data_IF_755470958484
#
_entry.id   IF_755470958484
#
_cell.length_a   1.000
_cell.length_b   1.000
_cell.length_c   1.000
_cell.angle_alpha   90.00
_cell.angle_beta   90.00
_cell.angle_gamma   90.00
#
_symmetry.space_group_name_H-M   'P 1'
#
loop_
_entity.id
_entity.type
_entity.pdbx_description
1 polymer ?
#
# COMPACT_ATOMS: atom_id res chain seq x y z
N UNK A 1 -24.32 15.34 -8.75
CA UNK A 1 -24.66 13.59 -8.65
C UNK A 1 -24.34 12.93 -7.57
N UNK A 2 -25.60 12.25 -7.34
CA UNK A 2 -25.62 11.60 -5.77
C UNK A 2 -24.63 10.89 -5.51
N UNK A 3 -24.31 11.17 -4.36
CA UNK A 3 -23.62 9.84 -3.68
C UNK A 3 -23.62 8.79 -4.09
N UNK A 4 -22.72 7.76 -4.48
CA UNK A 4 -22.71 6.48 -4.74
C UNK A 4 -22.48 6.39 -3.26
N UNK A 5 -23.52 5.86 -2.32
CA UNK A 5 -23.68 5.23 -0.93
C UNK A 5 -22.87 4.06 -0.90
N UNK A 6 -21.84 3.63 -0.39
CA UNK A 6 -21.55 2.45 -0.13
C UNK A 6 -22.45 2.01 0.50
N UNK A 7 -23.18 1.09 -0.12
CA UNK A 7 -24.46 0.44 0.09
C UNK A 7 -23.80 -1.21 0.43
N UNK A 8 -23.75 -0.85 2.19
CA UNK A 8 -23.44 -2.38 2.51
C UNK A 8 -23.69 -3.35 1.95
N UNK A 9 -23.38 -3.93 1.27
CA UNK A 9 -23.55 -4.93 0.52
C UNK A 9 -23.53 -6.04 1.29
N UNK A 10 -24.50 -6.64 2.03
CA UNK A 10 -24.72 -7.69 3.09
C UNK A 10 -23.75 -9.22 2.83
N UNK A 11 -22.69 -9.56 2.38
CA UNK A 11 -22.38 -10.52 2.04
C UNK A 11 -23.01 -11.96 3.26
N UNK A 12 -23.59 -12.14 3.17
CA UNK A 12 -24.57 -13.28 3.59
C UNK A 12 -23.78 -14.49 3.65
N UNK A 13 -22.44 -14.48 4.49
CA UNK A 13 -22.03 -16.17 4.13
C UNK A 13 -23.66 -16.45 5.24
N UNK A 14 -24.25 -17.66 4.09
CA UNK A 14 -24.97 -18.59 4.95
C UNK A 14 -23.82 -19.70 5.56
N UNK A 15 -24.22 -19.64 6.41
CA UNK A 15 -23.61 -20.52 7.38
C UNK A 15 -24.72 -20.94 8.36
N UNK A 16 -25.46 -22.12 7.57
CA UNK A 16 -26.21 -22.81 8.35
C UNK A 16 -25.68 -23.35 9.26
N UNK A 17 -26.17 -23.30 10.90
CA UNK A 17 -25.59 -24.30 11.83
C UNK A 17 -26.01 -25.58 11.56
N UNK A 18 -24.77 -26.11 11.53
CA UNK A 18 -24.68 -27.89 11.45
C UNK A 18 -24.40 -28.11 13.05
N UNK A 19 -25.05 -28.94 13.10
CA UNK A 19 -24.60 -29.07 15.02
C UNK A 19 -23.41 -29.83 15.22
N UNK A 20 -23.04 -29.94 16.33
CA UNK A 20 -21.61 -30.30 17.51
C UNK A 20 -21.98 -31.81 17.36
N UNK A 21 -21.71 -32.92 16.17
CA UNK A 21 -21.07 -34.07 16.61
C UNK A 21 -20.08 -34.62 16.31
N UNK A 22 -19.65 -35.33 17.79
CA UNK A 22 -18.14 -36.16 17.60
C UNK A 22 -16.95 -35.60 18.15
N UNK A 23 -16.61 -35.77 19.22
CA UNK A 23 -14.82 -35.88 19.92
C UNK A 23 -14.36 -36.64 18.80
N UNK A 24 -13.93 -35.79 18.29
CA UNK A 24 -12.48 -36.08 17.32
C UNK A 24 -11.68 -35.16 16.56
N UNK A 25 -12.15 -34.16 16.29
CA UNK A 25 -11.70 -33.01 15.44
C UNK A 25 -11.14 -31.57 16.25
N UNK A 26 -10.12 -32.01 17.08
CA UNK A 26 -10.03 -31.11 18.08
C UNK A 26 -9.10 -29.45 17.62
N UNK A 27 -8.85 -29.52 16.48
CA UNK A 27 -8.70 -28.25 15.37
C UNK A 27 -9.13 -27.21 15.71
N UNK A 28 -8.20 -26.30 15.83
CA UNK A 28 -8.57 -24.90 15.48
C UNK A 28 -9.14 -24.28 13.89
N UNK A 29 -10.23 -23.40 13.96
CA UNK A 29 -10.28 -23.04 12.95
C UNK A 29 -8.81 -22.73 11.63
N UNK A 30 -8.47 -22.09 12.52
CA UNK A 30 -7.24 -21.24 11.84
C UNK A 30 -5.90 -23.25 11.51
N UNK A 31 -6.26 -23.78 11.83
CA UNK A 31 -5.10 -25.08 11.84
C UNK A 31 -6.37 -25.90 10.85
N UNK A 32 -7.30 -26.01 10.75
CA UNK A 32 -8.93 -26.32 9.44
C UNK A 32 -8.31 -25.45 8.57
N UNK A 33 -8.40 -24.35 8.19
CA UNK A 33 -7.73 -22.97 7.23
C UNK A 33 -5.97 -23.93 6.24
N UNK A 34 -5.47 -23.84 7.34
CA UNK A 34 -3.49 -23.94 7.10
C UNK A 34 -3.80 -25.60 6.58
N UNK A 35 -4.53 -26.52 6.93
CA UNK A 35 -4.72 -28.07 6.60
C UNK A 35 -5.39 -28.20 5.01
N UNK A 36 -5.97 -26.78 4.55
CA UNK A 36 -7.23 -27.09 3.57
C UNK A 36 -5.75 -26.54 2.32
N UNK A 37 -4.74 -25.80 2.56
CA UNK A 37 -4.12 -25.37 1.41
C UNK A 37 -2.50 -25.69 1.65
N UNK A 38 -2.73 -26.83 2.51
CA UNK A 38 -0.89 -27.83 2.80
C UNK A 38 -0.73 -27.94 1.41
N UNK A 39 -1.30 -29.09 1.00
CA UNK A 39 -1.33 -30.00 -0.50
C UNK A 39 -1.62 -29.09 -1.58
N UNK A 40 -1.46 -27.58 -1.40
CA UNK A 40 -1.91 -26.51 -2.83
C UNK A 40 -0.74 -27.24 -3.95
N UNK A 41 -1.22 -27.13 -4.99
CA UNK A 41 -0.19 -27.23 -6.04
C UNK A 41 0.39 -25.64 -6.67
N UNK A 42 1.53 -25.24 -7.17
CA UNK A 42 2.12 -24.17 -7.67
C UNK A 42 1.06 -24.16 -8.59
N UNK A 43 0.14 -24.08 -9.65
CA UNK A 43 -0.88 -23.58 -10.02
C UNK A 43 -2.14 -23.26 -9.55
N UNK A 44 -2.31 -23.91 -8.62
CA UNK A 44 -3.44 -23.73 -7.45
C UNK A 44 -3.27 -22.21 -6.76
N UNK A 45 -1.88 -22.65 -6.25
CA UNK A 45 -1.76 -21.40 -5.79
C UNK A 45 -1.52 -19.96 -6.50
N UNK A 46 -1.23 -20.22 -7.52
CA UNK A 46 -1.35 -18.97 -8.51
C UNK A 46 -2.79 -18.87 -8.98
N UNK A 47 -3.94 -19.49 -9.27
CA UNK A 47 -4.95 -19.38 -9.63
C UNK A 47 -5.65 -18.63 -8.35
N UNK A 48 -5.58 -19.28 -6.72
CA UNK A 48 -6.22 -18.82 -5.69
C UNK A 48 -5.54 -17.36 -5.73
N UNK A 49 -3.94 -16.85 -6.14
CA UNK A 49 -3.73 -15.66 -5.86
C UNK A 49 -4.47 -14.35 -6.58
N UNK A 50 -4.61 -14.84 -7.86
CA UNK A 50 -5.44 -14.16 -8.66
C UNK A 50 -6.66 -14.28 -8.38
N UNK A 51 -7.37 -14.91 -7.92
CA UNK A 51 -8.42 -15.12 -7.28
C UNK A 51 -8.68 -14.10 -6.31
N UNK A 52 -8.22 -13.75 -5.06
CA UNK A 52 -7.59 -13.02 -4.34
C UNK A 52 -7.56 -11.50 -5.12
N UNK A 53 -6.49 -11.43 -5.89
CA UNK A 53 -6.52 -9.98 -6.81
C UNK A 53 -7.63 -9.55 -7.05
N UNK A 54 -8.79 -10.03 -7.96
CA UNK A 54 -9.61 -10.06 -8.40
C UNK A 54 -10.74 -9.34 -7.35
N UNK A 55 -10.81 -10.21 -6.26
CA UNK A 55 -11.96 -9.17 -5.46
C UNK A 55 -11.37 -8.20 -4.09
N UNK A 56 -9.71 -8.29 -4.02
CA UNK A 56 -9.18 -6.88 -3.66
C UNK A 56 -9.49 -6.08 -4.78
N UNK A 57 -9.66 -5.86 -5.94
CA UNK A 57 -10.30 -5.39 -7.03
C UNK A 57 -11.56 -4.56 -6.66
N UNK A 58 -12.51 -5.25 -6.13
CA UNK A 58 -13.70 -5.23 -6.27
C UNK A 58 -14.36 -4.39 -4.88
N UNK A 59 -13.15 -4.66 -3.99
CA UNK A 59 -13.11 -4.26 -2.20
C UNK A 59 -13.00 -2.75 -2.77
N UNK A 60 -11.64 -2.34 -3.19
CA UNK A 60 -10.81 -1.60 -3.29
C UNK A 60 -10.32 -1.01 -4.87
N UNK A 61 -11.87 -0.60 -5.78
CA UNK A 61 -11.56 -0.28 -6.91
C UNK A 61 -10.55 1.29 -7.09
N UNK A 62 -10.54 1.97 -5.71
CA UNK A 62 -9.56 2.86 -6.26
C UNK A 62 -8.15 3.02 -5.07
N UNK A 63 -8.05 1.81 -5.22
CA UNK A 63 -7.00 1.76 -4.71
C UNK A 63 -5.04 2.30 -5.18
N UNK A 64 -4.71 3.22 -4.91
CA UNK A 64 -3.77 4.21 -4.79
C UNK A 64 -2.47 4.35 -3.91
N UNK A 65 -1.68 4.90 -5.02
CA UNK A 65 -0.55 5.93 -3.50
C UNK A 65 -1.73 7.02 -2.93
N UNK A 66 -1.25 6.58 -1.57
CA UNK A 66 -1.62 8.04 -1.05
C UNK A 66 -1.10 9.13 -0.11
N UNK A 67 0.39 9.09 -0.97
CA UNK A 67 0.84 10.13 -1.04
C UNK A 67 0.38 11.15 -1.96
N UNK A 68 0.37 12.75 -1.66
CA UNK A 68 -0.16 14.18 -2.76
C UNK A 68 1.67 13.90 -3.52
N UNK A 69 1.00 14.09 -5.12
CA UNK A 69 1.83 14.40 -5.70
C UNK A 69 1.62 14.74 -7.41
N UNK A 70 1.94 15.76 -8.10
CA UNK A 70 1.77 16.23 -9.27
C UNK A 70 2.84 15.98 -10.50
N UNK A 71 4.14 15.39 -9.76
CA UNK A 71 5.15 15.79 -11.14
C UNK A 71 6.02 14.15 -10.20
N UNK A 72 6.84 13.68 -10.91
CA UNK A 72 7.64 12.74 -10.57
C UNK A 72 8.58 12.84 -9.40
N UNK A 73 9.13 14.60 -9.53
CA UNK A 73 10.17 15.02 -8.68
C UNK A 73 9.26 14.93 -6.67
N UNK A 74 8.09 15.80 -7.23
CA UNK A 74 7.14 15.42 -6.16
C UNK A 74 7.13 13.87 -5.21
N UNK A 75 6.63 13.34 -6.52
CA UNK A 75 6.23 11.60 -5.29
C UNK A 75 7.83 11.39 -4.87
N UNK A 76 8.53 11.59 -5.89
CA UNK A 76 10.37 10.98 -5.53
C UNK A 76 10.55 11.61 -3.70
N UNK A 77 10.28 12.96 -3.99
CA UNK A 77 10.34 13.38 -2.68
C UNK A 77 9.22 12.79 -0.97
N UNK A 78 8.63 13.60 -1.45
CA UNK A 78 7.27 12.17 -0.88
C UNK A 78 7.49 11.49 -0.16
N UNK A 79 8.13 10.44 -0.93
CA UNK A 79 8.23 8.60 -0.60
C UNK A 79 9.61 8.65 0.04
N UNK A 80 10.60 9.74 0.00
CA UNK A 80 11.75 9.86 1.06
C UNK A 80 10.95 10.23 2.25
N UNK A 81 10.26 11.19 2.08
CA UNK A 81 10.02 12.08 3.60
C UNK A 81 8.67 10.90 4.20
N UNK A 82 8.44 10.10 3.84
CA UNK A 82 7.38 8.86 4.32
C UNK A 82 8.03 8.05 5.23
N UNK A 83 9.52 6.95 5.19
CA UNK A 83 10.06 6.78 5.73
C UNK A 83 10.22 6.99 7.45
N UNK A 84 9.36 6.02 8.07
CA UNK A 84 8.96 6.00 9.16
C UNK A 84 8.29 7.22 9.62
N UNK A 85 7.08 7.61 8.70
CA UNK A 85 6.36 8.80 9.08
C UNK A 85 5.02 8.54 8.29
N UNK A 86 3.55 8.79 8.88
CA UNK A 86 2.54 8.14 8.20
C UNK A 86 2.49 9.12 7.19
N UNK A 87 1.33 8.65 5.94
CA UNK A 87 0.94 9.39 4.43
C UNK A 87 0.37 10.73 4.73
N UNK A 88 -0.48 10.63 5.84
CA UNK A 88 -1.21 12.00 6.44
C UNK A 88 -0.38 13.11 6.81
N UNK A 89 0.75 12.84 7.68
CA UNK A 89 1.39 13.55 7.83
C UNK A 89 2.77 14.41 6.96
N UNK A 90 2.80 13.54 5.65
CA UNK A 90 3.77 13.99 4.39
C UNK A 90 2.74 15.02 4.11
N UNK A 91 1.81 13.94 3.59
CA UNK A 91 0.66 14.68 2.80
C UNK A 91 0.41 16.37 3.51
N UNK A 92 0.67 16.97 4.94
CA UNK A 92 0.51 17.89 5.77
C UNK A 92 1.60 18.94 5.31
N UNK A 93 2.67 18.60 5.00
CA UNK A 93 4.30 19.60 4.85
C UNK A 93 4.38 19.47 3.43
N UNK A 94 3.84 18.78 2.65
CA UNK A 94 4.58 18.79 1.13
C UNK A 94 4.00 20.03 0.67
N UNK A 95 3.11 20.27 0.57
CA UNK A 95 2.60 21.48 0.10
C UNK A 95 3.07 22.67 0.25
N UNK A 96 3.95 22.92 1.32
CA UNK A 96 4.36 23.89 1.86
C UNK A 96 6.05 23.98 1.07
N UNK A 97 6.74 22.54 1.21
CA UNK A 97 7.88 22.47 1.00
C UNK A 97 7.69 23.03 -0.80
N UNK A 98 7.01 22.24 -1.31
CA UNK A 98 6.93 22.77 -2.73
C UNK A 98 6.13 24.03 -3.26
N UNK A 99 5.58 24.79 -2.64
CA UNK A 99 5.43 25.97 -2.72
C UNK A 99 6.90 26.91 -2.84
N UNK A 100 7.65 26.19 -1.46
CA UNK A 100 8.90 27.14 -1.52
C UNK A 100 10.15 26.42 -2.58
N UNK A 101 10.25 25.01 -2.72
CA UNK A 101 11.07 24.32 -3.59
C UNK A 101 10.41 24.07 -4.59
N UNK A 102 9.55 24.12 -5.71
CA UNK A 102 8.59 23.61 -6.73
C UNK A 102 9.43 22.55 -7.62
N UNK A 103 10.89 22.42 -8.05
CA UNK A 103 11.85 21.66 -8.69
C UNK A 103 13.04 20.93 -8.11
N UNK A 104 13.89 20.22 -8.57
CA UNK A 104 15.03 19.62 -8.34
C UNK A 104 15.87 21.03 -8.24
N UNK A 105 16.13 21.88 -9.02
CA UNK A 105 17.36 23.10 -8.71
C UNK A 105 16.74 24.41 -7.51
N UNK A 106 15.66 24.13 -7.10
CA UNK A 106 14.87 25.27 -6.16
C UNK A 106 15.52 23.98 -5.00
N UNK A 107 14.83 23.08 -4.94
CA UNK A 107 15.22 22.16 -3.61
C UNK A 107 17.23 21.93 -3.00
N UNK A 108 17.78 21.78 -4.76
CA UNK A 108 19.11 21.82 -4.34
C UNK A 108 19.31 22.70 -3.99
N UNK A 109 19.81 23.85 -4.60
CA UNK A 109 20.10 25.39 -3.83
C UNK A 109 19.47 25.80 -2.75
N UNK A 110 18.51 25.11 -1.76
CA UNK A 110 17.86 25.36 -0.66
C UNK A 110 18.87 25.13 0.06
N UNK A 111 18.76 26.50 1.42
CA UNK A 111 19.78 26.21 2.70
C UNK A 111 19.02 24.86 3.45
N UNK A 112 19.29 23.97 4.51
CA UNK A 112 19.05 23.10 4.89
C UNK A 112 18.22 23.09 6.46
N UNK A 113 18.41 24.49 6.64
CA UNK A 113 17.68 25.25 7.88
C UNK A 113 16.12 25.29 7.56
N UNK A 114 16.18 25.40 6.48
CA UNK A 114 14.37 26.22 5.54
C UNK A 114 13.53 24.77 5.29
N UNK A 115 14.48 23.64 4.82
CA UNK A 115 14.03 23.07 4.49
C UNK A 115 13.69 21.91 6.11
N UNK A 116 14.02 22.11 6.99
CA UNK A 116 13.78 21.44 8.03
C UNK A 116 13.02 21.92 9.10
N UNK A 117 12.79 23.12 8.51
CA UNK A 117 11.92 24.14 9.39
C UNK A 117 10.17 23.58 8.42
N UNK A 118 10.25 23.27 7.37
CA UNK A 118 8.76 23.07 6.61
C UNK A 118 8.69 21.42 7.26
N UNK A 119 9.48 20.98 7.41
CA UNK A 119 9.72 19.62 7.53
C UNK A 119 9.30 18.86 8.30
N UNK A 120 9.42 19.87 9.73
CA UNK A 120 9.63 19.32 10.99
C UNK A 120 9.00 18.19 11.67
N UNK A 121 7.65 18.55 11.50
CA UNK A 121 6.99 17.49 11.53
C UNK A 121 6.60 15.70 11.34
N UNK A 122 7.88 15.63 10.70
CA UNK A 122 8.14 14.64 10.06
C UNK A 122 9.37 13.83 10.95
N UNK A 123 9.19 13.04 11.23
CA UNK A 123 10.46 11.82 12.27
C UNK A 123 11.59 12.27 11.54
N UNK A 124 12.10 12.08 12.24
CA UNK A 124 14.25 12.39 11.12
C UNK A 124 14.33 13.16 10.71
N UNK A 125 13.43 14.62 10.59
CA UNK A 125 13.33 15.71 10.31
C UNK A 125 14.74 16.02 9.22
N UNK A 126 15.84 16.05 10.75
CA UNK A 126 17.13 16.94 10.18
C UNK A 126 17.86 16.02 8.90
N UNK A 127 17.62 14.52 9.55
CA UNK A 127 18.24 13.44 8.28
C UNK A 127 18.00 13.70 7.13
N UNK A 128 16.41 13.48 7.27
CA UNK A 128 15.67 13.92 6.03
C UNK A 128 15.58 14.88 4.95
N UNK A 129 16.27 16.29 5.79
CA UNK A 129 16.30 17.54 5.05
C UNK A 129 17.89 17.22 4.40
N UNK A 130 18.48 16.79 5.06
CA UNK A 130 19.97 16.80 4.33
C UNK A 130 19.94 15.81 3.16
N UNK A 131 19.08 14.37 3.21
CA UNK A 131 18.81 13.70 2.36
C UNK A 131 18.18 14.10 1.14
N UNK A 132 17.51 14.83 1.13
CA UNK A 132 16.30 15.12 0.19
C UNK A 132 16.75 16.90 -0.67
N UNK A 133 17.65 17.21 -0.30
CA UNK A 133 18.72 18.61 -0.37
C UNK A 133 19.94 17.94 -1.44
N UNK A 134 20.31 17.19 -0.98
CA UNK A 134 21.62 16.05 -1.66
C UNK A 134 20.77 15.24 -2.69
N UNK A 135 20.33 14.61 -2.55
CA UNK A 135 18.60 13.84 -3.98
C UNK A 135 18.57 15.43 -4.98
N UNK A 136 18.34 15.87 -5.21
CA UNK A 136 17.84 16.83 -5.46
C UNK A 136 19.16 17.45 -6.52
N UNK A 137 20.73 17.74 -5.70
CA UNK A 137 21.32 17.93 -6.11
C UNK A 137 21.91 17.10 -6.70
N UNK A 138 22.07 15.85 -7.03
CA UNK A 138 21.83 14.36 -7.64
C UNK A 138 21.21 14.56 -8.91
N UNK A 139 20.02 14.93 -8.66
CA UNK A 139 19.68 14.91 -9.58
C UNK A 139 19.64 15.75 -10.80
N UNK A 140 19.91 17.19 -10.71
CA UNK A 140 20.33 18.41 -11.50
C UNK A 140 21.71 18.02 -11.68
N UNK A 141 22.74 17.46 -10.79
CA UNK A 141 24.27 17.12 -11.70
C UNK A 141 24.30 15.99 -12.47
N UNK A 142 23.48 14.74 -12.84
CA UNK A 142 23.36 13.60 -13.02
C UNK A 142 22.26 13.22 -14.03
N UNK A 143 20.96 14.27 -13.92
CA UNK A 143 19.77 14.16 -14.79
C UNK A 143 19.34 15.28 -15.20
N UNK A 144 19.90 16.52 -14.76
CA UNK A 144 19.87 17.51 -15.72
C UNK A 144 18.32 17.84 -14.53
N UNK A 145 17.74 18.03 -13.49
CA UNK A 145 16.71 18.09 -12.68
C UNK A 145 15.57 16.92 -12.80
N UNK A 146 15.45 16.06 -13.44
CA UNK A 146 14.57 15.45 -14.05
C UNK A 146 15.04 14.04 -12.93
N UNK A 147 14.02 12.98 -13.09
CA UNK A 147 14.04 11.98 -12.43
C UNK A 147 13.75 11.04 -13.22
N UNK A 148 15.10 9.97 -12.62
CA UNK A 148 15.41 9.08 -13.92
C UNK A 148 14.40 7.46 -13.70
N UNK A 149 14.14 7.34 -14.94
CA UNK A 149 12.38 6.42 -15.11
C UNK A 149 13.11 5.04 -15.47
N UNK A 150 14.05 4.84 -14.16
CA UNK A 150 14.78 3.45 -14.13
C UNK A 150 15.12 3.16 -13.10
N UNK A 151 15.17 1.75 -12.47
CA UNK A 151 15.45 1.38 -10.85
C UNK A 151 17.15 1.66 -10.59
N UNK A 152 17.80 1.33 -11.51
CA UNK A 152 19.12 1.66 -11.14
C UNK A 152 20.37 2.99 -11.03
N UNK A 153 19.29 3.27 -11.26
CA UNK A 153 19.89 5.06 -11.33
C UNK A 153 18.75 5.98 -10.15
N UNK A 154 17.76 5.36 -9.13
CA UNK A 154 16.43 6.12 -9.01
C UNK A 154 17.07 5.67 -7.21
N UNK A 155 17.98 4.23 -7.58
CA UNK A 155 18.61 3.33 -6.13
C UNK A 155 20.20 3.78 -6.07
N UNK A 156 20.58 4.36 -6.71
CA UNK A 156 21.88 5.44 -6.84
C UNK A 156 21.41 6.77 -5.68
N UNK A 157 20.12 7.22 -5.84
CA UNK A 157 20.09 8.66 -5.49
C UNK A 157 20.00 8.65 -3.42
N UNK A 158 20.55 9.95 -3.05
CA UNK A 158 20.31 9.71 -1.52
C UNK A 158 19.01 9.03 -1.10
N UNK A 159 19.29 8.17 -0.03
CA UNK A 159 17.82 8.42 0.64
C UNK A 159 16.98 7.00 -0.17
N UNK A 160 16.94 6.93 -1.17
CA UNK A 160 16.24 6.32 -2.09
C UNK A 160 16.66 4.26 -2.34
N UNK A 161 15.83 3.73 -1.56
CA UNK A 161 16.11 2.23 -1.97
C UNK A 161 15.02 1.72 -2.91
N UNK A 162 15.31 0.31 -3.26
CA UNK A 162 14.48 -0.08 -4.08
C UNK A 162 12.99 -0.12 -4.32
N UNK A 163 12.13 0.30 -2.62
CA UNK A 163 11.18 0.42 -2.07
C UNK A 163 10.71 1.81 -3.12
N UNK A 164 11.09 2.42 -2.48
CA UNK A 164 11.53 3.81 -2.83
C UNK A 164 11.05 3.56 -4.58
N UNK A 165 11.84 3.38 -5.03
CA UNK A 165 11.96 3.31 -6.40
C UNK A 165 11.30 2.49 -7.33
N UNK A 166 10.77 1.55 -6.81
CA UNK A 166 9.64 0.60 -7.23
C UNK A 166 7.91 2.07 -6.88
N UNK A 167 7.90 2.62 -6.32
CA UNK A 167 6.71 3.51 -5.88
C UNK A 167 6.80 4.63 -6.64
N UNK A 168 7.74 5.36 -7.28
CA UNK A 168 8.04 6.41 -8.08
C UNK A 168 7.56 5.30 -9.34
N UNK A 169 8.67 4.25 -9.94
CA UNK A 169 8.58 3.88 -10.74
C UNK A 169 6.54 3.66 -11.32
N UNK A 170 6.32 3.14 -10.70
CA UNK A 170 4.80 2.62 -10.60
C UNK A 170 3.82 3.38 -10.63
N UNK A 171 3.76 4.97 -9.85
CA UNK A 171 3.10 5.92 -9.54
C UNK A 171 2.99 7.09 -10.67
N UNK A 172 4.20 7.19 -10.99
CA UNK A 172 4.54 8.71 -12.26
C UNK A 172 5.35 7.81 -13.12
N UNK A 173 5.57 6.50 -13.64
CA UNK A 173 6.07 6.68 -14.71
C UNK A 173 5.53 5.29 -15.41
N UNK A 174 4.72 4.79 -14.76
CA UNK A 174 3.64 3.56 -15.64
C UNK A 174 4.24 2.67 -15.49
N UNK A 175 5.61 2.15 -14.60
CA UNK A 175 6.84 1.36 -15.17
C UNK A 175 6.62 0.46 -13.56
N UNK A 176 5.92 -0.62 -13.82
CA UNK A 176 4.75 -1.99 -12.95
C UNK A 176 6.05 -2.23 -12.09
N UNK A 177 5.95 -2.31 -10.64
CA UNK A 177 6.99 -2.80 -9.86
C UNK A 177 5.83 -3.16 -8.55
N UNK A 178 6.63 -3.98 -8.06
CA UNK A 178 6.07 -4.52 -6.71
C UNK A 178 6.68 -4.04 -5.32
N UNK A 179 6.11 -3.18 -4.81
CA UNK A 179 6.43 -2.68 -3.51
C UNK A 179 6.29 -3.60 -2.07
N UNK A 180 6.98 -3.61 -2.23
CA UNK A 180 6.72 -4.69 -0.37
C UNK A 180 7.16 -4.19 0.64
N UNK A 181 6.10 -3.79 1.28
CA UNK A 181 6.43 -2.91 2.82
C UNK A 181 5.79 -3.98 3.67
N UNK A 182 5.71 -3.47 5.16
CA UNK A 182 5.00 -4.25 6.26
C UNK A 182 3.67 -4.91 6.13
N UNK A 183 2.82 -4.31 5.51
CA UNK A 183 1.55 -4.58 5.19
C UNK A 183 1.52 -5.67 3.98
N UNK A 184 2.24 -5.67 3.19
CA UNK A 184 2.33 -6.60 2.00
C UNK A 184 3.26 -8.13 2.12
N UNK A 185 4.48 -7.65 2.81
CA UNK A 185 5.09 -8.72 3.40
C UNK A 185 4.64 -9.81 4.40
N UNK A 186 3.62 -8.97 5.39
CA UNK A 186 2.84 -9.45 6.13
C UNK A 186 1.58 -10.70 5.50
N UNK A 187 0.64 -10.06 4.46
CA UNK A 187 -0.28 -10.37 3.52
C UNK A 187 -0.06 -11.68 3.12
N UNK A 188 1.37 -11.41 2.22
CA UNK A 188 2.07 -12.49 1.52
C UNK A 188 2.19 -13.79 1.88
N UNK A 189 2.34 -13.47 4.02
CA UNK A 189 2.90 -14.82 4.29
C UNK A 189 1.44 -15.31 4.36
N UNK A 190 0.45 -14.79 5.35
CA UNK A 190 -0.51 -14.97 5.71
C UNK A 190 -1.02 -15.10 4.66
N UNK A 191 -1.57 -15.27 3.52
CA UNK A 191 -2.28 -15.35 2.05
C UNK A 191 -1.62 -16.90 1.55
N UNK A 192 -0.61 -17.13 2.26
CA UNK A 192 0.48 -18.20 1.88
C UNK A 192 1.36 -18.31 0.37
N UNK A 193 1.66 -17.28 -0.19
CA UNK A 193 2.02 -16.61 -1.50
C UNK A 193 3.46 -16.92 -1.39
N UNK A 194 3.86 -16.07 -0.11
CA UNK A 194 5.87 -17.03 0.46
C UNK A 194 5.72 -17.76 1.81
N UNK A 195 6.79 -17.93 2.77
CA UNK A 195 7.09 -18.23 3.55
C UNK A 195 8.42 -17.18 3.81
N UNK A 196 9.03 -16.81 2.63
CA UNK A 196 10.26 -15.87 2.92
C UNK A 196 10.11 -14.49 4.24
N UNK A 197 10.81 -13.78 4.87
CA UNK A 197 10.79 -13.35 5.57
C UNK A 197 11.80 -11.50 4.85
N UNK A 198 12.65 -11.86 4.24
CA UNK A 198 13.40 -10.59 2.84
C UNK A 198 12.51 -10.20 2.16
N UNK A 199 12.37 -8.85 2.17
CA UNK A 199 11.74 -8.51 1.04
C UNK A 199 12.13 -8.07 -0.16
N UNK A 200 13.14 -8.92 -0.73
CA UNK A 200 13.52 -8.81 -1.95
C UNK A 200 13.04 -10.85 -2.48
N UNK A 201 12.77 -11.54 -1.55
CA UNK A 201 12.89 -13.02 -1.62
C UNK A 201 10.98 -12.62 -1.57
N UNK A 202 10.41 -12.20 -0.81
CA UNK A 202 9.06 -11.94 -0.85
C UNK A 202 8.58 -11.12 -1.99
N UNK A 203 9.04 -10.49 -2.59
CA UNK A 203 8.72 -9.22 -4.05
C UNK A 203 9.26 -10.53 -4.89
N UNK A 204 10.05 -11.66 -4.56
CA UNK A 204 10.27 -12.66 -6.50
C UNK A 204 9.22 -14.08 -6.40
N UNK A 205 8.96 -13.95 -4.93
CA UNK A 205 7.56 -15.27 -4.94
C UNK A 205 6.25 -14.76 -5.15
N UNK A 206 6.21 -13.54 -4.60
CA UNK A 206 4.96 -12.79 -5.33
C UNK A 206 5.35 -12.24 -6.61
N UNK A 207 6.05 -12.33 -7.01
CA UNK A 207 6.01 -11.40 -8.66
C UNK A 207 5.82 -12.43 -9.34
N UNK A 208 5.99 -14.21 -9.46
CA UNK A 208 5.90 -15.08 -9.77
C UNK A 208 4.68 -15.40 -10.14
N UNK A 209 3.53 -14.89 -9.08
CA UNK A 209 1.87 -15.51 -8.98
C UNK A 209 1.50 -14.26 -10.06
N UNK A 210 1.55 -13.02 -10.62
CA UNK A 210 0.74 -12.58 -11.21
C UNK A 210 1.87 -11.79 -12.07
N UNK A 211 0.71 -11.12 -13.19
CA UNK A 211 1.06 -10.60 -14.63
C UNK A 211 1.35 -9.36 -14.01
N UNK A 212 2.78 -9.27 -14.59
CA UNK A 212 3.68 -7.76 -14.57
C UNK A 212 3.01 -6.26 -14.69
N UNK A 213 1.89 -6.41 -15.22
CA UNK A 213 1.02 -5.03 -15.23
C UNK A 213 0.31 -5.09 -13.91
N UNK A 214 -0.11 -5.80 -13.04
CA UNK A 214 -0.98 -5.62 -12.01
C UNK A 214 -0.15 -5.48 -10.65
N UNK A 215 0.96 -5.55 -11.01
CA UNK A 215 2.06 -5.45 -9.56
C UNK A 215 1.96 -4.15 -8.81
N UNK A 216 1.73 -3.16 -9.36
CA UNK A 216 1.68 -1.82 -8.62
C UNK A 216 0.47 -1.88 -8.40
N UNK A 217 -0.98 -1.73 -8.51
CA UNK A 217 -2.15 -1.97 -8.12
C UNK A 217 -2.33 -3.04 -7.03
N UNK A 218 -1.46 -4.12 -7.35
CA UNK A 218 -1.38 -5.45 -6.06
C UNK A 218 -1.15 -4.95 -4.60
N UNK A 219 0.15 -3.99 -5.12
CA UNK A 219 0.63 -3.59 -3.75
C UNK A 219 -0.26 -2.56 -2.80
N UNK A 220 -0.68 -1.34 -3.77
CA UNK A 220 -2.01 -0.65 -3.07
C UNK A 220 -3.21 -1.73 -2.56
N UNK A 221 -3.66 -2.80 -3.31
CA UNK A 221 -4.76 -3.19 -2.49
C UNK A 221 -4.41 -3.96 -1.45
N UNK A 222 -3.13 -4.86 -1.13
CA UNK A 222 -2.71 -5.50 -0.24
C UNK A 222 -2.43 -4.34 0.95
N UNK A 223 -1.72 -3.00 0.77
CA UNK A 223 -1.82 -2.56 1.85
C UNK A 223 -2.82 -1.90 2.53
N UNK A 224 -3.95 -1.83 1.36
CA UNK A 224 -5.21 -1.06 2.47
C UNK A 224 -6.11 -1.82 2.55
N UNK A 225 -5.89 -3.36 2.02
CA UNK A 225 -6.44 -4.41 3.12
C UNK A 225 -5.62 -4.78 4.25
N UNK A 226 -4.77 -4.85 4.22
CA UNK A 226 -3.21 -4.64 5.62
C UNK A 226 -3.87 -3.60 6.31
N UNK A 227 -3.61 -2.56 6.16
CA UNK A 227 -4.33 -1.13 7.11
C UNK A 227 -5.82 -1.49 7.55
N UNK A 228 -7.04 -1.89 6.71
CA UNK A 228 -8.03 -1.69 7.15
C UNK A 228 -8.66 -3.02 7.41
N UNK A 229 -8.52 -4.21 7.55
CA UNK A 229 -8.76 -5.20 7.55
C UNK A 229 -8.28 -6.38 8.44
N UNK A 230 -7.16 -6.87 7.52
CA UNK A 230 -6.13 -7.80 7.90
C UNK A 230 -4.85 -7.07 8.92
N UNK A 231 -5.31 -6.64 10.13
CA UNK A 231 -4.48 -5.87 10.87
C UNK A 231 -3.30 -6.94 11.59
N UNK A 232 -2.11 -6.41 11.89
CA UNK A 232 -1.03 -6.84 12.33
C UNK A 232 -1.10 -8.08 13.48
N UNK A 233 -2.14 -7.21 14.87
CA UNK A 233 -2.06 -8.32 16.20
C UNK A 233 -3.01 -8.80 15.90
N UNK A 234 -4.47 -8.63 15.57
CA UNK A 234 -5.51 -9.06 15.52
C UNK A 234 -6.27 -8.57 14.20
N UNK A 235 -6.36 -9.63 13.29
CA UNK A 235 -7.24 -9.55 11.64
C UNK A 235 -8.85 -9.49 12.37
N UNK A 236 -9.20 -8.97 11.39
CA UNK A 236 -10.76 -9.06 11.58
C UNK A 236 -11.28 -10.18 10.38
N UNK A 237 -11.14 -11.20 10.98
CA UNK A 237 -11.47 -12.47 9.88
C UNK A 237 -12.47 -12.75 9.51
N UNK A 238 -13.40 -12.55 10.73
CA UNK A 238 -15.14 -12.97 10.23
C UNK A 238 -15.64 -11.64 9.02
N UNK A 239 -14.71 -10.83 9.23
CA UNK A 239 -15.51 -9.34 8.24
C UNK A 239 -14.59 -9.28 6.60
N UNK A 240 -13.53 -10.18 6.57
CA UNK A 240 -12.44 -10.44 5.58
C UNK A 240 -13.18 -11.28 4.12
N UNK A 241 -13.24 -10.42 3.15
CA UNK A 241 -13.85 -11.30 1.63
C UNK A 241 -12.98 -11.99 1.36
N UNK A 242 -12.35 -12.19 1.60
CA UNK A 242 -11.35 -12.69 0.94
C UNK A 242 -10.91 -14.25 2.14
N UNK A 243 -12.00 -14.41 3.06
CA UNK A 243 -11.74 -15.79 4.29
C UNK A 243 -12.02 -16.87 3.69
N UNK A 244 -12.95 -17.28 2.81
CA UNK A 244 -12.46 -18.84 1.95
C UNK A 244 -11.28 -19.11 1.24
N UNK A 245 -10.57 -18.61 1.00
CA UNK A 245 -9.27 -18.49 0.25
C UNK A 245 -7.82 -18.28 1.26
N UNK A 246 -8.11 -17.39 2.49
CA UNK A 246 -6.99 -17.75 3.07
C UNK A 246 -6.43 -18.80 4.06
N UNK A 247 -5.14 -19.02 3.96
CA UNK A 247 -5.15 -20.24 4.54
C UNK A 247 -4.61 -20.12 6.19
N UNK A 248 -4.47 -18.79 6.61
CA UNK A 248 -4.45 -18.37 7.70
C UNK A 248 -6.07 -17.59 8.15
N UNK A 249 -7.23 -17.91 8.33
CA UNK A 249 -8.41 -17.86 8.61
C UNK A 249 -8.39 -18.26 9.96
N UNK A 250 -8.75 -17.76 10.63
CA UNK A 250 -8.97 -18.10 12.27
C UNK A 250 -7.68 -17.50 12.88
N UNK A 251 -7.07 -16.74 12.46
CA UNK A 251 -5.93 -16.42 13.19
C UNK A 251 -6.40 -15.01 14.20
N UNK A 252 -7.56 -14.75 13.84
CA UNK A 252 -8.17 -13.43 14.48
C UNK A 252 -9.90 -13.49 14.54
N UNK A 253 -10.40 -12.28 14.69
CA UNK A 253 -11.51 -12.05 15.11
C UNK A 253 -12.40 -12.70 14.31
N UNK A 254 -13.12 -13.78 14.39
CA UNK A 254 -14.02 -14.64 13.83
C UNK A 254 -15.73 -14.32 13.92
N UNK A 255 -15.97 -13.92 14.65
CA UNK A 255 -17.33 -13.24 14.91
C UNK A 255 -17.66 -12.36 14.07
N UNK A 256 -18.43 -11.94 13.07
CA UNK A 256 -18.98 -11.19 12.29
C UNK A 256 -19.05 -9.44 12.55
N UNK A 257 -20.23 -9.21 13.34
CA UNK A 257 -20.28 -8.37 13.82
C UNK A 257 -19.18 -7.51 15.06
N UNK A 258 -18.15 -8.17 15.87
CA UNK A 258 -17.36 -7.84 16.36
C UNK A 258 -16.39 -7.84 15.28
N UNK A 259 -16.05 -8.38 14.45
CA UNK A 259 -14.60 -8.40 13.30
C UNK A 259 -15.18 -6.63 12.09
N UNK A 260 -16.84 -6.26 11.66
CA UNK A 260 -16.74 -5.19 11.50
C UNK A 260 -16.40 -4.28 12.58
N UNK A 261 -17.04 -4.06 13.65
CA UNK A 261 -16.63 -3.11 14.43
C UNK A 261 -14.91 -3.23 14.33
N UNK A 262 -13.92 -3.65 14.03
CA UNK A 262 -12.40 -3.45 13.45
C UNK A 262 -12.32 -2.80 12.30
N UNK A 263 -12.86 -2.87 11.39
CA UNK A 263 -12.53 -2.26 10.38
C UNK A 263 -12.26 -0.67 10.42
N UNK A 264 -10.80 -0.02 9.59
CA UNK A 264 -10.54 0.84 9.54
C UNK A 264 -10.31 1.35 8.22
N UNK A 265 -10.96 2.74 8.46
CA UNK A 265 -10.64 3.97 7.44
C UNK A 265 -9.97 5.19 7.73
N UNK A 266 -8.88 4.89 7.55
CA UNK A 266 -7.59 5.55 7.52
C UNK A 266 -7.73 7.04 6.92
N UNK A 267 -8.48 6.97 5.53
CA UNK A 267 -8.34 8.30 4.91
C UNK A 267 -9.80 8.75 4.66
N UNK A 268 -10.16 9.80 5.19
CA UNK A 268 -11.68 10.49 4.69
C UNK A 268 -11.71 10.49 3.21
N UNK A 269 -12.69 10.50 2.13
CA UNK A 269 -12.56 10.51 0.89
C UNK A 269 -12.11 11.82 0.56
N UNK A 270 -11.19 12.23 -0.40
CA UNK A 270 -10.82 13.72 -0.57
C UNK A 270 -11.46 14.10 -1.26
N UNK A 271 -12.51 15.20 -0.84
CA UNK A 271 -13.37 16.04 -1.09
C UNK A 271 -12.76 16.30 -3.18
N UNK A 272 -13.66 15.96 -3.82
CA UNK A 272 -13.75 16.56 -4.74
C UNK A 272 -13.59 17.69 -5.41
N UNK A 273 -12.23 17.74 -6.14
CA UNK A 273 -12.53 19.29 -6.64
C UNK A 273 -13.43 20.01 -6.93
N UNK A 274 -14.34 20.99 -6.06
CA UNK A 274 -15.24 21.96 -6.68
C UNK A 274 -15.32 21.93 -7.97
N UNK A 275 -16.20 21.52 -9.24
CA UNK A 275 -16.58 21.58 -10.68
C UNK A 275 -16.44 23.10 -10.28
N UNK A 276 -16.03 24.19 -11.20
CA UNK A 276 -16.38 25.53 -11.18
C UNK A 276 -17.77 25.65 -11.78
N UNK A 277 -18.38 26.56 -11.08
CA UNK A 277 -20.19 26.30 -10.95
C UNK A 277 -20.05 26.91 -12.24
N UNK A 278 -21.39 26.97 -13.40
CA UNK A 278 -21.36 27.23 -15.05
C UNK A 278 -21.41 28.81 -14.82
N UNK A 279 -21.56 29.49 -13.79
CA UNK A 279 -21.66 31.03 -13.34
C UNK A 279 -20.50 32.04 -13.74
N UNK A 280 -19.28 31.38 -13.87
CA UNK A 280 -18.46 32.22 -14.00
C UNK A 280 -17.73 32.75 -15.41
N UNK A 281 -18.73 31.87 -15.94
CA UNK A 281 -18.49 32.21 -17.99
C UNK A 281 -19.32 32.54 -18.41
N UNK A 282 -20.14 33.51 -17.99
CA UNK A 282 -21.50 35.04 -18.47
C UNK A 282 -20.49 36.16 -18.72
#
# INVERSE_FOLDING_TARGET
>A
VPEAGVTSQRWVTGASGAGIDKVGDMLSVAEKSARRFAKETPLGRTRRARKIHRILAEVYPNARCELDFETPFQLLVATVLSAQTTDIRVNSVTPGLFAAFPDAEALAAARIEDVEQLIRSTGFYRSKAKNIVRLAGELVDRFGGEVPANQKDLVSLPGTGVKTANVVLGNAFDIPGLTVDTHLGRLARRMGFTTQEDPAKVEADVVALFPKKDLTLLSHRMIFHGRRICHSRRPACGACPIAKLCPSFGIGELDPAKAEKMLRYEMAPKAEPEQPTPEAQA
#
